data_IF_697326396611
#
_entry.id   IF_697326396611
#
_cell.length_a   1.000
_cell.length_b   1.000
_cell.length_c   1.000
_cell.angle_alpha   90.00
_cell.angle_beta   90.00
_cell.angle_gamma   90.00
#
_symmetry.space_group_name_H-M   'P 1'
#
loop_
_entity.id
_entity.type
_entity.pdbx_description
1 polymer ?
#
# COMPACT_ATOMS: atom_id res chain seq x y z
N UNK A 1 -16.75 10.77 -7.39
CA UNK A 1 -15.77 10.10 -7.61
C UNK A 1 -16.02 9.05 -6.66
N UNK A 2 -17.53 8.61 -7.33
CA UNK A 2 -18.56 7.82 -6.07
C UNK A 2 -18.11 6.34 -6.29
N UNK A 3 -16.84 5.87 -6.24
CA UNK A 3 -16.88 4.78 -6.83
C UNK A 3 -14.85 4.26 -6.27
N UNK A 4 -14.80 5.13 -5.68
CA UNK A 4 -12.81 4.95 -4.60
C UNK A 4 -13.13 3.78 -3.91
N UNK A 5 -11.69 2.64 -4.17
CA UNK A 5 -11.76 1.34 -4.13
C UNK A 5 -10.41 1.73 -2.82
N UNK A 6 -9.85 2.13 -3.13
CA UNK A 6 -8.96 1.91 -1.59
C UNK A 6 -8.75 2.37 -0.42
N UNK A 7 -10.23 2.90 0.18
CA UNK A 7 -10.21 3.83 0.75
C UNK A 7 -9.59 5.41 1.02
N UNK A 8 -9.42 6.12 2.00
CA UNK A 8 -9.04 7.30 2.13
C UNK A 8 -7.18 7.30 2.47
N UNK A 9 -6.56 8.04 2.76
CA UNK A 9 -5.43 8.07 3.45
C UNK A 9 -5.31 9.74 3.54
N UNK A 10 -4.32 10.46 4.22
CA UNK A 10 -3.61 12.08 4.35
C UNK A 10 -2.48 12.39 3.79
N UNK A 11 -1.95 12.63 2.95
CA UNK A 11 -0.52 12.83 2.79
C UNK A 11 0.09 13.65 3.88
N UNK A 12 1.31 14.07 3.65
CA UNK A 12 2.55 14.74 4.83
C UNK A 12 1.78 16.15 5.08
N UNK A 13 1.55 16.66 3.28
CA UNK A 13 0.94 18.07 2.87
C UNK A 13 -0.10 18.39 3.03
N UNK A 14 -1.20 17.16 3.97
CA UNK A 14 -2.76 17.60 4.27
C UNK A 14 -3.45 16.98 3.43
N UNK A 15 -3.34 16.91 1.94
CA UNK A 15 -4.14 16.91 0.91
C UNK A 15 -4.74 15.62 1.34
N UNK A 16 -6.37 14.89 0.95
CA UNK A 16 -6.55 13.81 1.12
C UNK A 16 -6.40 12.74 -0.33
N UNK A 17 -6.52 11.74 -0.09
CA UNK A 17 -5.86 10.41 -1.44
C UNK A 17 -7.10 9.69 -1.30
N UNK A 18 -7.29 8.99 -2.74
CA UNK A 18 -8.01 7.55 -3.22
C UNK A 18 -7.47 7.50 -4.04
N UNK A 19 -7.71 6.15 -4.60
CA UNK A 19 -7.43 5.46 -5.99
C UNK A 19 -8.95 4.92 -6.47
N UNK A 20 -9.51 4.66 -8.13
CA UNK A 20 -9.94 4.32 -8.64
C UNK A 20 -9.30 3.55 -10.16
N UNK A 21 -9.32 2.28 -10.33
CA UNK A 21 -8.75 1.79 -11.55
C UNK A 21 -7.05 2.63 -11.48
N UNK A 22 -6.65 2.63 -12.77
CA UNK A 22 -5.13 3.56 -12.85
C UNK A 22 -5.38 4.91 -12.19
N UNK A 23 -6.10 5.24 -11.68
CA UNK A 23 -6.60 7.01 -11.29
C UNK A 23 -6.27 6.96 -9.49
N UNK A 24 -5.47 7.93 -9.71
CA UNK A 24 -4.72 8.44 -7.99
C UNK A 24 -6.04 10.15 -8.00
N UNK A 25 -6.59 9.93 -7.13
CA UNK A 25 -7.98 11.19 -7.17
C UNK A 25 -7.07 11.94 -5.98
N UNK A 26 -6.54 13.13 -5.79
CA UNK A 26 -6.36 14.06 -5.04
C UNK A 26 -7.78 14.95 -4.88
N UNK A 27 -8.26 15.20 -3.43
CA UNK A 27 -8.82 16.06 -2.73
C UNK A 27 -8.51 17.13 -1.88
N UNK A 28 -8.43 18.42 -1.77
CA UNK A 28 -8.77 19.89 -0.95
C UNK A 28 -9.45 19.41 0.01
N UNK A 29 -8.91 18.89 1.45
CA UNK A 29 -9.87 18.87 2.41
C UNK A 29 -10.49 20.14 2.86
N UNK A 30 -10.41 21.53 2.62
CA UNK A 30 -10.87 22.54 2.81
C UNK A 30 -12.24 23.05 1.66
N UNK A 31 -11.44 23.17 0.44
CA UNK A 31 -12.29 22.99 -0.77
C UNK A 31 -13.17 22.54 -1.11
N UNK A 32 -12.98 21.19 -1.39
CA UNK A 32 -13.26 19.71 -1.65
C UNK A 32 -13.28 19.63 -3.27
N UNK A 33 -12.42 20.62 -3.71
CA UNK A 33 -11.84 20.75 -5.17
C UNK A 33 -11.04 19.34 -5.50
N UNK A 34 -11.81 18.64 -6.46
CA UNK A 34 -10.84 17.14 -6.82
C UNK A 34 -10.09 17.04 -7.82
N UNK A 35 -8.73 16.79 -8.06
CA UNK A 35 -8.06 16.54 -9.04
C UNK A 35 -7.78 15.19 -9.31
N UNK A 36 -7.48 14.24 -10.73
CA UNK A 36 -7.72 13.27 -11.20
C UNK A 36 -6.33 13.03 -11.52
N UNK A 37 -5.65 12.05 -11.15
CA UNK A 37 -4.10 11.81 -11.60
C UNK A 37 -4.33 10.66 -12.10
N UNK A 38 -3.57 10.48 -13.72
CA UNK A 38 -3.18 9.12 -14.21
C UNK A 38 -2.42 8.61 -13.83
N UNK A 39 -2.17 7.14 -13.41
CA UNK A 39 -1.03 6.14 -13.15
C UNK A 39 -0.91 5.69 -14.63
N UNK A 40 0.67 5.14 -14.64
CA UNK A 40 0.80 4.32 -15.76
C UNK A 40 0.04 3.42 -16.12
N UNK A 41 -0.60 3.04 -17.79
CA UNK A 41 -1.46 2.20 -17.90
C UNK A 41 -0.85 0.57 -17.03
N UNK A 42 -1.92 0.08 -16.76
CA UNK A 42 -1.96 -1.70 -16.14
C UNK A 42 -1.69 -1.31 -14.36
N UNK A 43 -1.05 0.01 -13.79
CA UNK A 43 -1.03 0.32 -12.30
C UNK A 43 -2.23 0.36 -11.89
N UNK A 44 -2.81 -0.58 -11.33
CA UNK A 44 -3.98 -0.11 -9.67
C UNK A 44 -3.28 -0.07 -8.56
N UNK A 45 -4.32 0.30 -7.45
CA UNK A 45 -3.82 0.17 -6.24
C UNK A 45 -5.22 -1.14 -6.03
N UNK A 46 -4.42 -2.27 -5.02
CA UNK A 46 -4.85 -3.26 -4.90
C UNK A 46 -5.92 -2.90 -3.78
N UNK A 47 -6.86 -3.45 -3.79
CA UNK A 47 -8.09 -4.30 -2.85
C UNK A 47 -8.86 -5.38 -2.78
N UNK A 48 -9.16 -5.67 -1.93
CA UNK A 48 -9.91 -7.13 -1.63
C UNK A 48 -11.57 -6.72 -2.32
N UNK A 49 -11.78 -7.62 -3.43
CA UNK A 49 -13.38 -7.30 -3.46
C UNK A 49 -14.22 -8.66 -2.71
N UNK A 50 -13.69 -9.38 -2.30
CA UNK A 50 -14.45 -10.74 -1.71
C UNK A 50 -14.52 -11.18 -0.06
N UNK A 51 -13.59 -9.86 0.37
CA UNK A 51 -13.79 -9.49 2.06
C UNK A 51 -13.64 -7.99 2.15
N UNK A 52 -14.36 -7.85 3.39
CA UNK A 52 -13.45 -6.72 3.33
C UNK A 52 -11.81 -5.85 4.29
N UNK A 53 -11.70 -5.39 3.34
CA UNK A 53 -10.19 -5.27 3.99
C UNK A 53 -10.13 -3.49 3.62
N UNK A 54 -9.05 -2.80 4.60
CA UNK A 54 -8.85 -1.72 3.54
C UNK A 54 -7.91 -1.64 2.47
N UNK A 55 -8.11 -0.90 1.44
CA UNK A 55 -7.26 -0.85 0.14
C UNK A 55 -5.81 -0.44 0.52
N UNK A 56 -5.23 -0.77 -0.41
CA UNK A 56 -3.87 -1.16 0.08
C UNK A 56 -3.13 0.71 0.02
N UNK A 57 -3.71 1.51 -0.82
CA UNK A 57 -3.39 3.37 -0.47
C UNK A 57 -3.29 3.88 0.96
N UNK A 58 -1.66 4.22 1.55
CA UNK A 58 -1.69 4.52 2.40
C UNK A 58 -0.33 5.92 2.20
N UNK A 59 -0.46 6.65 3.06
CA UNK A 59 0.24 7.77 2.79
C UNK A 59 1.86 8.09 3.74
N UNK A 60 2.80 8.55 3.42
CA UNK A 60 4.03 8.59 4.54
C UNK A 60 3.39 9.76 5.46
N UNK A 61 4.10 9.73 6.48
CA UNK A 61 4.27 10.57 7.41
C UNK A 61 5.34 11.39 7.66
N UNK A 62 6.18 11.16 6.94
CA UNK A 62 7.80 11.41 6.79
C UNK A 62 8.41 11.98 5.54
N UNK A 63 7.44 11.76 4.69
CA UNK A 63 7.93 12.45 3.14
C UNK A 63 6.16 12.60 2.56
N UNK A 64 6.69 13.59 1.29
CA UNK A 64 5.08 13.64 0.77
C UNK A 64 4.90 12.46 -0.54
N UNK A 65 4.85 11.72 0.20
CA UNK A 65 4.26 10.47 -0.93
C UNK A 65 3.66 9.27 -0.96
N UNK A 66 3.15 8.45 -1.42
CA UNK A 66 2.04 7.57 -1.62
C UNK A 66 2.77 6.22 -1.58
N UNK A 67 2.12 5.04 -0.82
CA UNK A 67 2.24 3.53 -1.18
C UNK A 67 1.37 2.89 -1.77
N UNK A 68 1.23 1.96 -2.48
CA UNK A 68 -0.01 0.83 -2.72
C UNK A 68 1.13 -0.09 -3.59
N UNK A 69 -0.15 -1.60 -3.14
CA UNK A 69 0.17 -2.41 -4.00
C UNK A 69 -0.53 -2.56 -5.18
N UNK A 70 0.43 -3.56 -6.00
CA UNK A 70 0.05 -3.38 -7.24
C UNK A 70 0.10 -4.67 -7.81
N UNK A 71 -0.48 -5.60 -7.72
CA UNK A 71 0.06 -7.33 -8.10
C UNK A 71 0.83 -7.82 -7.23
N UNK A 72 1.90 -8.00 -7.24
CA UNK A 72 3.05 -7.94 -5.96
C UNK A 72 4.00 -7.47 -6.13
N UNK A 73 3.64 -5.92 -6.73
CA UNK A 73 4.29 -4.88 -6.46
C UNK A 73 3.98 -4.06 -5.73
N UNK A 74 4.57 -3.32 -5.12
CA UNK A 74 4.86 -2.25 -4.34
C UNK A 74 5.38 -0.79 -4.59
N UNK A 75 4.55 0.03 -5.19
CA UNK A 75 4.78 1.88 -5.67
C UNK A 75 5.24 2.20 -4.31
N UNK A 76 5.58 2.89 -5.14
CA UNK A 76 5.52 4.41 -4.47
C UNK A 76 5.63 5.87 -5.32
N UNK A 77 4.61 6.62 -5.41
CA UNK A 77 4.70 8.19 -6.06
C UNK A 77 4.62 8.86 -4.92
N UNK A 78 5.39 10.12 -5.62
CA UNK A 78 6.14 10.94 -5.03
C UNK A 78 5.27 11.88 -5.75
N UNK A 79 4.73 12.71 -5.08
CA UNK A 79 3.71 13.59 -4.65
C UNK A 79 3.98 14.58 -5.68
N UNK A 80 3.51 14.77 -6.91
CA UNK A 80 4.14 15.94 -7.90
C UNK A 80 5.07 15.24 -9.05
N UNK A 81 5.59 13.79 -8.92
CA UNK A 81 6.22 13.08 -9.82
C UNK A 81 6.06 12.03 -10.21
N UNK A 82 4.84 11.60 -11.69
CA UNK A 82 4.16 10.85 -11.88
C UNK A 82 5.11 9.68 -12.06
N UNK A 83 6.67 10.02 -12.73
CA UNK A 83 7.77 9.05 -13.17
C UNK A 83 8.13 8.49 -12.38
N UNK A 84 8.27 8.43 -10.61
CA UNK A 84 7.85 7.54 -9.32
C UNK A 84 7.40 6.33 -9.68
N UNK A 85 6.40 6.14 -10.69
CA UNK A 85 5.45 5.29 -10.53
C UNK A 85 6.22 4.18 -12.21
N UNK A 86 7.08 4.66 -13.05
CA UNK A 86 7.83 3.78 -13.65
C UNK A 86 8.25 2.73 -13.46
N UNK A 87 8.44 2.19 -12.29
CA UNK A 87 9.35 0.88 -11.83
C UNK A 87 8.65 1.36 -10.14
N UNK A 88 8.50 -0.58 -9.87
CA UNK A 88 7.45 -0.65 -8.09
C UNK A 88 9.11 0.22 -7.58
N UNK A 89 8.88 0.22 -6.28
CA UNK A 89 9.65 0.39 -4.96
C UNK A 89 10.74 -0.76 -5.00
N UNK A 90 9.84 -2.12 -4.71
CA UNK A 90 10.01 -3.34 -4.47
C UNK A 90 9.02 -4.32 -5.14
N UNK A 91 9.43 -5.47 -5.53
CA UNK A 91 8.35 -6.83 -5.62
C UNK A 91 8.50 -7.59 -4.69
N UNK A 92 7.61 -8.14 -3.76
CA UNK A 92 7.26 -8.94 -2.93
C UNK A 92 8.03 -10.84 -3.55
N UNK A 93 8.76 -11.21 -2.45
CA UNK A 93 9.25 -12.58 -3.17
C UNK A 93 8.15 -13.64 -3.60
N UNK A 94 8.67 -14.10 -4.95
CA UNK A 94 8.19 -15.33 -5.36
C UNK A 94 7.97 -16.57 -4.97
N UNK A 95 6.63 -17.00 -4.80
CA UNK A 95 5.59 -18.09 -4.24
C UNK A 95 5.29 -17.34 -2.99
N UNK A 96 5.13 -16.14 -3.03
CA UNK A 96 4.10 -15.65 -2.07
C UNK A 96 2.74 -14.88 -2.53
N UNK A 97 1.97 -14.47 -1.55
CA UNK A 97 0.50 -13.76 -2.12
C UNK A 97 0.20 -12.58 -0.72
N UNK A 98 0.37 -11.60 -1.30
CA UNK A 98 -0.37 -10.75 -0.04
C UNK A 98 -1.58 -10.72 0.07
N UNK A 99 -1.86 -10.46 1.15
CA UNK A 99 -3.76 -10.49 1.59
C UNK A 99 -3.79 -9.57 2.54
N UNK A 100 -5.31 -9.46 2.48
CA UNK A 100 -5.68 -8.72 3.12
C UNK A 100 -5.51 -7.06 2.78
N UNK A 101 -5.42 -6.06 3.45
CA UNK A 101 -4.73 -4.49 2.96
C UNK A 101 -3.35 -4.80 2.61
N UNK A 102 -2.49 -5.75 3.22
CA UNK A 102 -1.23 -6.40 2.50
C UNK A 102 -0.08 -5.48 2.90
N UNK A 103 -0.35 -4.30 3.32
CA UNK A 103 0.88 -3.22 3.50
C UNK A 103 0.09 -2.08 4.76
N UNK A 104 1.25 -1.23 4.86
CA UNK A 104 1.34 -0.47 5.74
C UNK A 104 2.68 0.27 6.01
N UNK A 105 2.91 1.74 5.98
CA UNK A 105 3.97 2.43 5.97
C UNK A 105 4.11 3.12 7.41
N UNK A 106 5.48 2.88 8.25
CA UNK A 106 5.28 2.68 9.59
C UNK A 106 5.73 4.67 9.51
N UNK A 107 4.86 5.52 10.61
CA UNK A 107 5.06 6.96 10.57
C UNK A 107 6.19 7.32 10.97
N UNK A 108 6.99 6.13 12.00
CA UNK A 108 8.35 6.57 12.31
C UNK A 108 9.27 6.62 11.57
N UNK A 109 10.04 5.41 11.11
CA UNK A 109 10.84 4.68 10.47
C UNK A 109 10.69 5.03 8.95
N UNK A 110 9.50 5.23 8.32
CA UNK A 110 9.34 5.52 6.75
C UNK A 110 9.55 3.60 6.25
N UNK A 111 9.14 3.10 6.94
CA UNK A 111 9.46 1.50 6.59
C UNK A 111 8.46 0.69 6.32
N UNK A 112 8.28 0.40 4.89
CA UNK A 112 7.05 -0.11 4.01
C UNK A 112 6.71 -1.61 5.05
N UNK A 113 5.98 -2.11 5.70
CA UNK A 113 5.60 -3.43 6.30
C UNK A 113 4.47 -4.05 5.68
N UNK A 114 5.55 -5.61 5.31
CA UNK A 114 3.84 -5.98 3.92
C UNK A 114 3.90 -7.53 5.14
N UNK A 115 2.59 -8.08 4.98
CA UNK A 115 2.41 -9.33 4.92
C UNK A 115 1.78 -10.15 4.15
N UNK A 116 2.36 -11.19 3.98
CA UNK A 116 1.79 -12.05 2.75
C UNK A 116 1.97 -13.74 3.65
N UNK A 117 1.02 -14.66 2.63
CA UNK A 117 0.66 -16.20 3.11
C UNK A 117 1.33 -16.73 1.93
N UNK A 118 1.60 -18.26 2.07
CA UNK A 118 1.94 -19.52 0.84
C UNK A 118 0.73 -19.01 -0.42
N UNK A 119 0.30 -19.01 0.32
CA UNK A 119 -1.51 -19.68 -0.62
C UNK A 119 -2.48 -19.54 -0.03
N UNK A 120 -3.66 -20.38 -0.91
CA UNK A 120 -4.75 -20.80 0.31
C UNK A 120 -4.71 -21.87 0.71
N UNK A 121 -6.01 -22.83 1.76
CA UNK A 121 -6.07 -23.61 2.55
C UNK A 121 -4.65 -23.73 3.10
N UNK A 122 -4.34 -25.62 3.43
CA UNK A 122 -3.19 -25.15 4.54
C UNK A 122 -1.47 -24.39 4.05
N UNK A 123 -1.70 -23.61 3.00
CA UNK A 123 -1.03 -22.92 2.74
C UNK A 123 -0.93 -21.61 3.63
N UNK A 124 -2.15 -21.14 3.98
CA UNK A 124 -2.62 -19.99 4.40
C UNK A 124 -1.94 -20.01 6.16
N UNK A 125 -1.49 -21.08 6.74
CA UNK A 125 -0.96 -21.03 7.42
C UNK A 125 0.37 -20.49 7.81
N UNK A 126 0.92 -20.41 6.36
CA UNK A 126 2.95 -19.88 6.57
C UNK A 126 2.89 -18.86 5.95
N UNK A 127 3.08 -17.89 6.88
CA UNK A 127 3.20 -16.06 6.60
C UNK A 127 4.86 -15.61 6.89
N UNK A 128 4.94 -14.44 6.32
CA UNK A 128 5.76 -13.61 6.53
C UNK A 128 5.68 -12.14 6.72
N UNK A 129 5.98 -11.31 7.63
CA UNK A 129 5.99 -10.24 7.98
C UNK A 129 7.28 -9.14 6.98
N UNK A 130 7.41 -8.77 6.55
CA UNK A 130 8.70 -7.92 5.89
C UNK A 130 8.65 -6.48 6.26
N UNK A 131 9.61 -6.36 6.04
CA UNK A 131 10.29 -4.57 6.64
C UNK A 131 11.21 -3.98 5.54
N UNK A 132 10.43 -3.38 4.83
CA UNK A 132 11.38 -2.70 3.81
C UNK A 132 11.81 -1.39 3.83
N UNK A 133 12.56 -0.56 3.29
CA UNK A 133 12.96 0.63 3.56
C UNK A 133 12.25 1.65 2.28
N UNK A 134 11.21 2.14 2.79
CA UNK A 134 10.67 3.32 2.52
C UNK A 134 11.10 3.88 0.94
N UNK A 135 12.91 4.03 1.26
CA UNK A 135 13.41 5.01 0.40
C UNK A 135 13.76 3.99 -0.64
N UNK A 136 14.25 2.83 -0.34
CA UNK A 136 15.43 2.55 -1.24
C UNK A 136 14.71 1.15 -1.53
N UNK A 137 13.48 0.87 -0.99
CA UNK A 137 13.36 -0.37 -1.49
C UNK A 137 13.88 -2.06 -0.85
N UNK A 138 15.06 -1.43 0.21
CA UNK A 138 15.68 -2.59 0.28
C UNK A 138 15.20 -3.41 1.85
N UNK A 139 15.29 -4.45 1.81
CA UNK A 139 14.62 -5.81 3.07
C UNK A 139 15.55 -5.47 4.16
N UNK A 140 15.12 -5.21 4.74
CA UNK A 140 15.88 -4.74 6.38
C UNK A 140 15.84 -6.06 7.06
N UNK A 141 14.60 -6.22 7.32
CA UNK A 141 14.04 -7.61 8.20
C UNK A 141 12.87 -8.21 7.44
N UNK A 142 12.83 -9.60 7.58
CA UNK A 142 11.74 -10.58 7.27
C UNK A 142 11.56 -11.44 8.70
N UNK A 143 10.19 -11.69 9.01
CA UNK A 143 10.04 -12.69 10.04
C UNK A 143 8.83 -13.69 8.90
N UNK A 144 9.61 -15.14 9.60
CA UNK A 144 8.59 -16.32 9.06
C UNK A 144 7.62 -16.61 10.93
N UNK A 145 6.40 -16.76 10.46
CA UNK A 145 5.75 -17.28 11.42
C UNK A 145 4.45 -18.03 11.09
N UNK A 146 4.06 -18.79 11.72
CA UNK A 146 2.96 -20.30 11.31
C UNK A 146 1.43 -20.11 11.94
N UNK A 147 0.81 -20.37 10.91
CA UNK A 147 -0.60 -19.91 11.98
C UNK A 147 -1.43 -19.88 10.75
N UNK A 148 -2.69 -20.36 10.76
CA UNK A 148 -3.87 -19.79 9.94
C UNK A 148 -4.05 -17.77 10.00
N UNK A 149 -3.85 -16.87 9.52
CA UNK A 149 -3.77 -15.77 10.23
C UNK A 149 -4.02 -14.61 9.13
N UNK A 150 -5.40 -14.02 9.09
CA UNK A 150 -5.56 -13.09 8.15
C UNK A 150 -6.13 -12.18 8.36
N UNK A 151 -4.90 -11.14 8.85
CA UNK A 151 -4.73 -9.74 9.45
C UNK A 151 -5.82 -8.70 8.38
N UNK A 152 -6.19 -7.96 8.61
CA UNK A 152 -7.00 -7.11 8.18
C UNK A 152 -6.31 -5.82 7.72
N UNK A 153 -5.66 -5.66 8.97
CA UNK A 153 -4.65 -3.81 8.41
C UNK A 153 -3.98 -4.06 9.41
N UNK A 154 -2.36 -3.39 9.49
CA UNK A 154 -1.59 -3.38 10.16
C UNK A 154 -1.85 -1.95 10.88
N UNK A 155 -1.91 -1.82 12.41
CA UNK A 155 -1.67 -0.66 13.13
C UNK A 155 -0.03 -0.35 13.36
N UNK A 156 -0.40 0.93 13.81
CA UNK A 156 1.25 1.52 14.81
C UNK A 156 0.61 2.14 15.85
N UNK A 157 1.31 2.03 17.08
CA UNK A 157 0.79 2.96 18.34
C UNK A 157 1.33 4.41 17.72
N UNK A 158 0.24 5.25 18.24
CA UNK A 158 0.36 6.40 18.51
C UNK A 158 1.33 6.80 20.01
N UNK A 159 2.37 7.25 19.44
CA UNK A 159 3.58 8.27 20.62
C UNK A 159 3.37 9.61 20.43
#
# INVERSE_FOLDING_TARGET
FDSGKSGLTVSKDGMIWSTQDNLLLKINPYTLEMETIAMPKDIKATYNQWAWTQGSLTASKQENALFFVSDMNIYKYVIGDIASLNSPLFTVPAGRMIYGTGMSVDPKSNQVLVTTIVGYGADSAKNNLYFYDGTTGSLKKNLFYEGMWFPSMIVFPEN
#
